data_IF_197803645117
#
_entry.id   IF_197803645117
#
_cell.length_a   1.000
_cell.length_b   1.000
_cell.length_c   1.000
_cell.angle_alpha   90.00
_cell.angle_beta   90.00
_cell.angle_gamma   90.00
#
_symmetry.space_group_name_H-M   'P 1'
#
loop_
_entity.id
_entity.type
_entity.pdbx_description
1 polymer ?
#
# COMPACT_ATOMS: atom_id res chain seq x y z
N UNK A 1 36.24 -16.60 -7.18
CA UNK A 1 34.87 -15.85 -6.86
C UNK A 1 34.07 -16.90 -5.71
N UNK A 2 33.35 -16.69 -5.00
CA UNK A 2 32.87 -17.36 -3.70
C UNK A 2 31.58 -17.85 -4.55
N UNK A 3 31.73 -19.49 -4.20
CA UNK A 3 30.55 -20.32 -4.89
C UNK A 3 28.92 -20.04 -4.25
N UNK A 4 28.03 -19.95 -5.23
CA UNK A 4 26.79 -19.67 -4.81
C UNK A 4 25.83 -20.64 -5.28
N UNK A 5 24.91 -21.41 -4.34
CA UNK A 5 23.89 -22.53 -4.66
C UNK A 5 22.61 -21.85 -4.37
N UNK A 6 22.08 -21.69 -5.82
CA UNK A 6 20.49 -21.17 -5.88
C UNK A 6 19.78 -22.40 -6.26
N UNK A 7 18.63 -22.38 -5.69
CA UNK A 7 17.14 -23.17 -5.92
C UNK A 7 15.97 -22.47 -5.80
N UNK A 8 15.00 -22.98 -6.16
CA UNK A 8 13.72 -22.64 -6.14
C UNK A 8 12.68 -23.52 -4.80
N UNK A 9 12.02 -22.21 -4.21
CA UNK A 9 11.26 -23.63 -3.29
C UNK A 9 9.47 -23.74 -3.80
N UNK A 10 8.98 -24.20 -4.47
CA UNK A 10 7.65 -23.97 -4.63
C UNK A 10 6.80 -23.78 -3.76
N UNK A 11 5.64 -23.02 -3.45
CA UNK A 11 4.45 -23.31 -2.86
C UNK A 11 3.89 -24.38 -1.96
N UNK A 12 4.31 -25.55 -2.60
CA UNK A 12 3.93 -26.92 -2.05
C UNK A 12 5.38 -27.78 -1.27
N UNK A 13 6.55 -26.43 -1.12
CA UNK A 13 7.58 -26.94 -0.47
C UNK A 13 8.32 -27.80 -1.09
N UNK A 14 7.97 -27.98 -2.17
CA UNK A 14 8.90 -28.65 -3.77
C UNK A 14 10.46 -27.99 -3.79
N UNK A 15 11.66 -28.96 -3.68
CA UNK A 15 12.89 -27.99 -3.92
C UNK A 15 13.47 -28.14 -5.62
N UNK A 16 13.27 -27.31 -6.01
CA UNK A 16 13.96 -27.56 -7.75
C UNK A 16 15.52 -26.55 -7.79
N UNK A 17 16.37 -27.46 -7.97
CA UNK A 17 17.74 -27.23 -8.66
C UNK A 17 17.75 -26.12 -9.67
N UNK A 18 18.77 -24.62 -9.22
CA UNK A 18 19.00 -24.06 -10.40
C UNK A 18 20.24 -24.36 -10.83
N UNK A 19 20.29 -23.83 -11.89
CA UNK A 19 22.52 -24.67 -12.55
C UNK A 19 22.55 -22.92 -13.18
N UNK A 20 24.09 -22.93 -12.85
CA UNK A 20 24.70 -22.02 -13.34
C UNK A 20 24.94 -21.55 -14.72
N UNK A 21 24.74 -20.50 -15.68
CA UNK A 21 25.00 -20.39 -16.91
C UNK A 21 26.41 -19.24 -17.05
N UNK A 22 27.28 -19.80 -17.44
CA UNK A 22 28.21 -18.30 -17.73
C UNK A 22 27.70 -17.80 -18.77
N UNK A 23 28.06 -16.22 -17.50
CA UNK A 23 28.03 -14.86 -18.01
C UNK A 23 29.24 -13.72 -18.21
N UNK A 24 29.77 -13.28 -19.63
CA UNK A 24 31.10 -12.87 -19.58
C UNK A 24 30.73 -11.60 -19.28
N UNK A 25 29.90 -11.28 -18.38
CA UNK A 25 29.88 -9.98 -17.46
C UNK A 25 31.11 -9.44 -16.80
N UNK A 26 32.15 -8.64 -17.07
CA UNK A 26 33.32 -8.64 -16.31
C UNK A 26 32.93 -8.08 -14.91
N UNK A 27 33.54 -8.24 -13.94
CA UNK A 27 33.52 -7.40 -12.39
C UNK A 27 33.70 -6.28 -12.96
N UNK A 28 32.82 -5.90 -11.83
CA UNK A 28 32.35 -4.35 -11.57
C UNK A 28 32.94 -3.89 -9.84
N UNK A 29 33.90 -2.65 -10.15
CA UNK A 29 34.30 -2.13 -8.81
C UNK A 29 33.03 -1.09 -8.63
N UNK A 30 32.67 -1.19 -7.20
CA UNK A 30 31.60 -0.42 -6.95
C UNK A 30 32.05 0.10 -4.79
N UNK A 31 32.11 0.90 -4.70
CA UNK A 31 32.14 1.53 -3.18
C UNK A 31 33.64 0.67 -2.62
N UNK A 32 34.81 0.92 -3.35
CA UNK A 32 36.01 0.06 -2.89
C UNK A 32 35.56 -1.30 -3.29
N UNK A 33 34.64 -1.98 -3.84
CA UNK A 33 35.09 -3.40 -3.69
C UNK A 33 34.66 -4.19 -5.02
N UNK A 34 35.25 -4.92 -5.10
CA UNK A 34 35.03 -5.74 -6.87
C UNK A 34 33.56 -6.74 -6.31
N UNK A 35 33.05 -6.68 -7.78
CA UNK A 35 31.51 -7.49 -7.38
C UNK A 35 31.90 -7.74 -8.79
N UNK A 36 31.61 -8.82 -8.53
CA UNK A 36 31.17 -10.32 -10.02
C UNK A 36 30.07 -10.99 -9.75
N UNK A 37 29.52 -11.32 -11.15
CA UNK A 37 28.31 -11.06 -11.11
C UNK A 37 28.14 -13.21 -11.61
N UNK A 38 26.91 -13.81 -11.19
CA UNK A 38 26.92 -15.11 -11.55
C UNK A 38 25.44 -14.98 -12.01
N UNK A 39 25.42 -15.94 -12.78
CA UNK A 39 24.05 -15.68 -13.70
C UNK A 39 23.27 -17.61 -13.17
N UNK A 40 22.06 -17.85 -13.16
CA UNK A 40 21.68 -19.06 -12.55
C UNK A 40 20.23 -19.18 -13.79
N UNK A 41 20.39 -20.31 -14.53
CA UNK A 41 18.95 -20.88 -15.01
C UNK A 41 18.44 -21.35 -13.92
N UNK A 42 16.75 -21.25 -14.63
CA UNK A 42 15.70 -21.67 -13.81
C UNK A 42 15.12 -22.27 -14.83
N UNK A 43 14.65 -23.81 -14.02
CA UNK A 43 13.40 -24.82 -14.33
C UNK A 43 12.52 -24.13 -14.96
N UNK A 44 12.24 -24.22 -16.06
CA UNK A 44 11.30 -23.52 -17.10
C UNK A 44 9.92 -24.62 -16.92
N UNK A 45 9.73 -25.83 -15.94
CA UNK A 45 8.57 -26.57 -16.23
C UNK A 45 8.32 -26.43 -14.48
N UNK A 46 8.72 -25.00 -14.30
CA UNK A 46 7.60 -25.07 -12.21
C UNK A 46 6.56 -24.86 -12.74
N UNK A 47 5.29 -25.24 -11.52
CA UNK A 47 4.06 -24.69 -11.67
C UNK A 47 4.04 -23.76 -11.71
N UNK A 48 2.23 -23.10 -12.21
CA UNK A 48 2.05 -21.68 -11.55
C UNK A 48 1.76 -21.31 -10.54
N UNK A 49 2.37 -20.29 -9.93
CA UNK A 49 2.38 -19.56 -8.43
C UNK A 49 3.25 -18.92 -8.30
N UNK A 50 3.87 -18.67 -6.39
CA UNK A 50 4.30 -17.98 -6.05
C UNK A 50 5.51 -18.69 -5.29
N UNK A 51 6.80 -18.89 -5.95
CA UNK A 51 7.59 -19.25 -5.28
C UNK A 51 8.96 -18.38 -4.42
N UNK A 52 10.20 -19.02 -3.81
CA UNK A 52 10.61 -18.25 -3.41
C UNK A 52 12.19 -18.63 -4.28
N UNK A 53 12.72 -17.73 -4.64
CA UNK A 53 14.31 -17.95 -5.08
C UNK A 53 15.25 -17.94 -3.53
N UNK A 54 15.79 -19.27 -3.50
CA UNK A 54 16.77 -19.18 -2.82
C UNK A 54 18.52 -18.90 -2.93
N UNK A 55 19.28 -17.95 -2.59
CA UNK A 55 20.43 -18.37 -2.67
C UNK A 55 21.39 -18.21 -1.80
N UNK A 56 22.46 -19.09 -1.70
CA UNK A 56 23.47 -19.41 -0.87
C UNK A 56 24.48 -19.02 -0.31
N UNK A 57 25.90 -18.93 -0.01
CA UNK A 57 26.77 -18.66 -0.02
C UNK A 57 27.15 -19.51 1.24
N UNK A 58 28.96 -19.27 1.56
CA UNK A 58 29.18 -19.87 2.81
C UNK A 58 28.85 -19.00 3.76
N UNK A 59 28.82 -17.67 3.98
CA UNK A 59 28.21 -16.69 4.95
C UNK A 59 26.93 -16.28 4.97
N UNK A 60 26.03 -16.22 3.47
CA UNK A 60 25.12 -15.02 3.30
C UNK A 60 23.78 -15.60 2.57
N UNK A 61 22.64 -15.81 3.15
CA UNK A 61 21.70 -16.41 2.57
C UNK A 61 20.66 -15.15 2.18
N UNK A 62 20.78 -15.26 0.77
CA UNK A 62 19.33 -14.08 0.30
C UNK A 62 18.19 -14.98 -0.23
N UNK A 63 16.80 -14.62 -0.39
CA UNK A 63 15.76 -15.07 -0.90
C UNK A 63 15.26 -14.00 -1.58
N UNK A 64 14.62 -14.54 -2.85
CA UNK A 64 13.29 -13.77 -3.72
C UNK A 64 12.47 -14.07 -4.35
N UNK A 65 11.16 -13.84 -4.32
CA UNK A 65 9.91 -13.88 -5.29
C UNK A 65 10.18 -14.21 -6.26
N UNK A 66 9.81 -15.45 -6.75
CA UNK A 66 9.23 -16.14 -8.05
C UNK A 66 8.17 -15.97 -8.46
N UNK A 67 7.30 -15.19 -9.08
CA UNK A 67 6.36 -15.84 -9.89
C UNK A 67 6.11 -16.44 -11.10
N UNK A 68 5.38 -17.65 -11.29
CA UNK A 68 5.40 -18.37 -12.53
C UNK A 68 3.98 -18.24 -13.09
N UNK A 69 3.82 -17.16 -13.75
CA UNK A 69 2.08 -16.96 -14.19
C UNK A 69 2.04 -17.72 -15.84
N UNK A 70 0.89 -18.16 -16.34
CA UNK A 70 0.00 -18.60 -17.58
C UNK A 70 0.48 -17.44 -18.83
N UNK A 71 1.13 -17.79 -19.94
CA UNK A 71 1.02 -16.83 -21.11
C UNK A 71 0.21 -16.24 -20.83
N UNK A 72 -1.09 -16.78 -20.79
CA UNK A 72 -2.73 -15.83 -21.06
C UNK A 72 -3.21 -15.61 -19.67
N UNK A 73 -3.37 -14.51 -18.78
CA UNK A 73 -4.23 -14.76 -17.81
C UNK A 73 -5.98 -15.11 -18.24
N UNK A 74 -6.08 -14.87 -19.58
CA UNK A 74 -7.86 -15.00 -19.76
C UNK A 74 -8.44 -13.68 -19.40
N UNK A 75 -9.85 -13.72 -19.66
CA UNK A 75 -10.97 -12.85 -18.98
C UNK A 75 -11.10 -13.62 -17.38
N UNK A 76 -11.43 -12.84 -16.21
CA UNK A 76 -11.49 -13.14 -15.15
C UNK A 76 -13.47 -14.04 -14.93
N UNK A 77 -13.34 -15.39 -14.63
CA UNK A 77 -14.89 -15.96 -14.58
C UNK A 77 -15.88 -15.57 -14.58
N UNK A 78 -16.34 -14.33 -13.91
CA UNK A 78 -17.12 -13.36 -13.58
C UNK A 78 -17.65 -12.54 -14.95
N UNK A 79 -16.46 -12.41 -15.81
CA UNK A 79 -16.98 -12.18 -16.69
C UNK A 79 -17.61 -12.79 -18.26
N UNK A 80 -17.62 -13.66 -17.91
CA UNK A 80 -18.01 -14.74 -19.14
C UNK A 80 -17.21 -14.37 -20.48
N UNK A 81 -18.06 -15.11 -21.60
CA UNK A 81 -17.77 -14.50 -22.59
C UNK A 81 -18.75 -13.73 -23.43
N UNK A 82 -19.34 -12.86 -22.53
CA UNK A 82 -20.50 -11.60 -22.79
C UNK A 82 -19.75 -10.12 -22.63
N UNK A 83 -20.54 -9.34 -23.67
CA UNK A 83 -19.73 -7.91 -23.48
C UNK A 83 -19.94 -7.16 -22.13
N UNK A 84 -18.89 -6.73 -21.35
CA UNK A 84 -19.43 -5.88 -20.26
C UNK A 84 -19.11 -4.35 -20.50
N UNK A 85 -19.86 -3.77 -19.44
CA UNK A 85 -19.71 -2.38 -19.46
C UNK A 85 -19.68 -1.79 -17.87
N UNK A 86 -19.37 -0.44 -17.91
CA UNK A 86 -18.74 0.03 -15.95
C UNK A 86 -19.12 1.27 -16.47
N UNK A 87 -18.62 1.77 -14.94
CA UNK A 87 -18.14 2.98 -14.94
C UNK A 87 -16.38 3.30 -14.93
N UNK A 88 -15.70 4.14 -15.27
CA UNK A 88 -13.93 4.76 -14.57
C UNK A 88 -14.62 6.12 -14.27
N UNK A 89 -14.09 6.14 -13.39
CA UNK A 89 -14.35 7.05 -12.08
C UNK A 89 -12.95 7.84 -11.58
N UNK A 90 -12.46 9.07 -11.16
CA UNK A 90 -11.60 9.37 -9.78
C UNK A 90 -12.55 8.98 -8.45
N UNK A 91 -12.06 8.79 -7.85
CA UNK A 91 -12.91 8.55 -6.19
C UNK A 91 -12.95 10.15 -6.12
N UNK A 92 -11.73 10.36 -6.31
CA UNK A 92 -11.42 11.56 -5.13
C UNK A 92 -12.19 12.97 -5.75
N UNK A 93 -12.96 12.40 -6.80
CA UNK A 93 -13.80 13.70 -7.62
C UNK A 93 -15.46 13.16 -7.32
N UNK A 94 -15.58 12.24 -6.51
CA UNK A 94 -16.63 11.56 -6.23
C UNK A 94 -17.11 11.64 -4.96
N UNK A 95 -17.85 12.82 -5.18
CA UNK A 95 -18.30 13.60 -3.64
C UNK A 95 -19.77 12.87 -3.56
N UNK A 96 -19.99 12.88 -2.42
CA UNK A 96 -21.74 13.06 -2.03
C UNK A 96 -21.79 14.20 -0.89
N UNK A 97 -22.74 14.24 -0.33
CA UNK A 97 -23.29 15.61 1.15
C UNK A 97 -22.46 15.06 2.34
N UNK A 98 -22.22 14.11 2.35
CA UNK A 98 -21.44 13.03 3.51
C UNK A 98 -19.86 13.31 3.19
N UNK A 99 -19.42 13.62 2.24
CA UNK A 99 -17.74 13.66 2.23
C UNK A 99 -17.16 14.71 2.79
N UNK A 100 -15.47 13.90 2.84
CA UNK A 100 -15.02 15.66 3.87
C UNK A 100 -14.38 16.55 2.17
N UNK A 101 -14.37 16.81 1.70
CA UNK A 101 -14.19 17.90 0.33
C UNK A 101 -13.76 16.91 -0.65
N UNK A 102 -13.59 15.43 -0.91
CA UNK A 102 -12.88 14.69 -1.67
C UNK A 102 -13.94 13.31 -1.51
N UNK A 103 -14.06 12.41 -2.36
CA UNK A 103 -15.07 10.85 -2.34
C UNK A 103 -14.02 10.04 -1.35
N UNK A 104 -14.41 9.25 -0.79
CA UNK A 104 -13.65 8.16 -0.30
C UNK A 104 -14.59 7.08 -0.27
N UNK A 105 -14.00 5.63 0.73
CA UNK A 105 -14.53 4.89 0.65
C UNK A 105 -16.18 4.43 0.37
N UNK A 106 -16.82 4.97 1.38
CA UNK A 106 -18.35 5.33 0.88
C UNK A 106 -18.71 5.37 -0.09
N UNK A 107 -18.24 6.43 -0.58
CA UNK A 107 -18.85 7.25 -1.72
C UNK A 107 -19.04 6.43 -2.93
N UNK A 108 -17.63 5.25 -2.96
CA UNK A 108 -17.23 3.95 -3.88
C UNK A 108 -18.49 3.44 -3.38
N UNK A 109 -18.48 3.42 -2.47
CA UNK A 109 -19.46 1.75 -2.37
C UNK A 109 -21.23 2.27 -2.45
N UNK A 110 -21.34 3.62 -2.48
CA UNK A 110 -23.23 3.91 -2.44
C UNK A 110 -22.78 4.26 -4.27
N UNK A 111 -21.66 4.39 -5.25
CA UNK A 111 -21.33 4.50 -6.48
C UNK A 111 -21.84 3.13 -7.11
N UNK A 112 -21.19 2.18 -5.93
CA UNK A 112 -20.79 0.68 -6.86
C UNK A 112 -22.26 -0.29 -6.76
N UNK A 113 -22.99 0.09 -5.56
CA UNK A 113 -24.51 -0.27 -5.65
C UNK A 113 -25.25 0.63 -6.09
N UNK A 114 -25.41 1.84 -6.90
CA UNK A 114 -26.20 2.69 -7.84
C UNK A 114 -25.63 1.73 -9.14
N UNK A 115 -24.66 1.79 -9.37
CA UNK A 115 -23.99 0.97 -10.75
C UNK A 115 -24.06 -0.37 -10.87
N UNK A 116 -24.58 -0.63 -9.95
CA UNK A 116 -25.07 -2.55 -10.33
C UNK A 116 -26.50 -2.14 -10.41
N UNK A 117 -27.34 -1.39 -9.24
CA UNK A 117 -28.42 -1.35 -10.56
C UNK A 117 -29.13 -0.85 -11.58
N UNK A 118 -27.98 -0.09 -12.14
CA UNK A 118 -28.26 0.05 -13.74
C UNK A 118 -27.82 -0.79 -14.72
N UNK A 119 -27.10 -2.22 -14.22
CA UNK A 119 -26.55 -3.27 -14.77
C UNK A 119 -25.46 -3.02 -15.31
N UNK A 120 -24.54 -1.99 -14.43
CA UNK A 120 -22.49 -2.12 -14.27
C UNK A 120 -22.48 -3.52 -14.09
N UNK A 121 -21.37 -4.18 -14.80
CA UNK A 121 -20.12 -5.01 -14.40
C UNK A 121 -19.37 -5.08 -13.32
N UNK A 122 -19.11 -3.18 -13.66
CA UNK A 122 -17.39 -2.92 -12.68
C UNK A 122 -17.32 -1.46 -12.48
N UNK A 123 -16.84 -1.40 -11.88
CA UNK A 123 -16.67 0.25 -11.27
C UNK A 123 -14.84 0.20 -11.49
N UNK A 124 -14.70 0.94 -12.01
CA UNK A 124 -12.88 1.31 -12.45
C UNK A 124 -12.54 2.39 -11.39
N UNK A 125 -11.40 2.51 -10.81
CA UNK A 125 -11.06 3.81 -10.10
C UNK A 125 -9.64 4.34 -10.39
N UNK A 126 -8.76 5.44 -9.73
CA UNK A 126 -7.55 5.31 -9.31
C UNK A 126 -7.28 4.56 -8.65
N UNK A 127 -5.84 4.48 -8.24
CA UNK A 127 -5.18 3.99 -7.49
C UNK A 127 -5.52 4.27 -5.88
N UNK A 128 -5.49 3.68 -5.00
CA UNK A 128 -5.80 4.21 -3.82
C UNK A 128 -4.96 3.74 -2.72
N UNK A 129 -3.66 3.79 -3.20
CA UNK A 129 -2.42 3.67 -2.70
C UNK A 129 -2.11 4.50 -1.46
N UNK A 130 -1.08 4.67 -0.96
CA UNK A 130 -1.27 5.11 0.35
C UNK A 130 -0.12 6.85 -0.29
N UNK A 131 -0.63 8.29 0.14
CA UNK A 131 0.10 8.98 -0.20
C UNK A 131 0.98 9.64 1.03
N UNK A 132 1.80 10.55 0.68
CA UNK A 132 2.33 11.20 2.17
C UNK A 132 1.32 12.00 2.52
N UNK A 133 0.66 12.21 3.62
CA UNK A 133 -0.32 13.06 4.01
C UNK A 133 0.31 14.37 5.18
N UNK A 134 1.56 14.66 4.50
CA UNK A 134 1.95 16.08 4.74
C UNK A 134 2.02 17.03 4.27
N UNK A 135 1.68 18.36 4.24
CA UNK A 135 1.25 19.54 3.23
C UNK A 135 2.52 19.82 2.74
N UNK A 136 2.64 20.06 1.77
CA UNK A 136 1.61 19.96 0.41
C UNK A 136 1.43 18.64 0.28
N UNK A 137 0.28 17.93 0.20
CA UNK A 137 -0.35 16.73 -0.41
C UNK A 137 0.13 16.32 -1.49
N UNK A 138 0.22 15.76 -2.03
CA UNK A 138 0.59 15.57 -3.33
C UNK A 138 -0.53 14.98 -3.84
N UNK A 139 -1.05 15.70 -5.18
CA UNK A 139 -2.60 15.74 -5.79
C UNK A 139 -2.10 14.28 -7.03
N UNK A 140 -1.69 13.75 -7.25
CA UNK A 140 -1.52 12.74 -8.15
C UNK A 140 -1.70 11.38 -7.02
N UNK A 141 -3.00 10.25 -7.57
CA UNK A 141 -2.86 9.19 -6.77
C UNK A 141 -1.60 8.47 -7.87
N UNK A 142 -1.49 8.64 -8.89
CA UNK A 142 -0.17 7.77 -9.52
C UNK A 142 1.14 8.06 -8.85
N UNK A 143 1.68 8.97 -7.67
CA UNK A 143 2.64 8.95 -6.94
C UNK A 143 2.77 8.25 -5.69
N UNK A 144 2.07 7.40 -5.16
CA UNK A 144 1.91 6.92 -3.72
C UNK A 144 3.82 6.48 -3.06
N UNK A 145 3.56 6.82 -1.68
CA UNK A 145 4.62 6.57 -1.18
C UNK A 145 4.59 4.99 -0.91
N UNK A 146 3.28 4.41 -0.95
CA UNK A 146 3.49 2.61 -0.76
C UNK A 146 2.42 2.73 -1.60
N UNK A 147 2.93 1.23 -2.34
CA UNK A 147 1.87 0.37 -2.96
C UNK A 147 0.94 -0.94 -2.04
N UNK A 148 1.53 -1.02 -1.26
CA UNK A 148 1.38 -2.36 0.31
C UNK A 148 0.09 -1.88 1.13
N UNK A 149 -0.43 -0.10 1.00
CA UNK A 149 -1.58 0.17 1.78
C UNK A 149 -2.15 1.12 1.44
N UNK A 150 -3.46 1.48 1.67
CA UNK A 150 -4.56 2.25 1.21
C UNK A 150 -4.25 2.95 2.05
N UNK A 151 -4.10 4.57 1.30
CA UNK A 151 -4.66 6.15 1.62
C UNK A 151 -5.25 6.50 2.64
N UNK A 152 -5.26 6.92 3.84
CA UNK A 152 -6.31 7.06 4.60
C UNK A 152 -6.84 8.66 4.28
N UNK A 153 -6.39 9.00 3.75
CA UNK A 153 -7.76 10.16 2.97
C UNK A 153 -9.03 9.80 2.19
N UNK A 154 -8.58 8.73 2.07
CA UNK A 154 -9.92 7.98 2.12
C UNK A 154 -11.40 7.01 2.94
N UNK A 155 -10.44 7.64 3.76
CA UNK A 155 -11.56 6.67 4.75
C UNK A 155 -12.27 7.54 5.36
N UNK A 156 -13.51 7.85 5.97
CA UNK A 156 -14.31 8.74 6.50
C UNK A 156 -14.32 8.08 7.73
N UNK A 157 -14.49 8.78 9.22
CA UNK A 157 -14.10 8.95 9.92
C UNK A 157 -15.63 8.04 11.10
N UNK A 158 -16.72 8.70 10.53
CA UNK A 158 -18.39 8.16 10.88
C UNK A 158 -18.49 6.60 10.54
N UNK A 159 -17.93 5.92 9.59
CA UNK A 159 -18.41 4.65 9.93
C UNK A 159 -16.77 4.00 10.40
N UNK A 160 -15.76 4.26 10.88
CA UNK A 160 -15.17 4.00 12.42
C UNK A 160 -16.04 3.08 13.26
N UNK A 161 -16.60 2.18 14.13
CA UNK A 161 -17.81 2.06 14.57
C UNK A 161 -17.19 2.65 16.24
N UNK A 162 -15.93 2.83 16.35
CA UNK A 162 -15.03 3.62 17.36
C UNK A 162 -15.77 5.19 17.43
N UNK A 163 -16.19 5.70 16.54
CA UNK A 163 -16.83 6.92 16.25
C UNK A 163 -17.79 7.40 16.71
N UNK A 164 -18.63 6.50 17.32
CA UNK A 164 -20.19 6.77 17.72
C UNK A 164 -19.78 6.38 19.41
N UNK A 165 -18.12 6.49 19.78
CA UNK A 165 -18.24 6.59 21.28
C UNK A 165 -17.88 7.76 21.40
N UNK A 166 -17.66 8.69 20.35
CA UNK A 166 -16.84 10.11 21.01
C UNK A 166 -17.72 11.05 21.64
N UNK A 167 -17.25 11.78 22.40
CA UNK A 167 -17.98 12.74 23.00
C UNK A 167 -18.67 13.23 21.94
N UNK A 168 -19.84 13.99 22.74
CA UNK A 168 -20.87 14.64 21.40
C UNK A 168 -20.58 16.02 20.84
N UNK A 169 -19.53 16.70 21.96
CA UNK A 169 -18.77 18.31 21.16
C UNK A 169 -18.07 17.56 20.19
N UNK A 170 -17.12 16.77 20.23
CA UNK A 170 -16.34 15.93 19.33
C UNK A 170 -16.70 16.17 18.09
N UNK A 171 -17.99 15.30 18.05
CA UNK A 171 -18.75 14.55 17.24
C UNK A 171 -19.14 16.11 16.53
N UNK A 172 -20.02 16.87 16.99
CA UNK A 172 -20.05 18.38 16.58
C UNK A 172 -19.41 18.98 15.97
N UNK A 173 -17.52 18.95 16.41
CA UNK A 173 -16.20 19.38 15.34
C UNK A 173 -16.66 18.98 14.43
N UNK A 174 -16.25 17.72 14.78
CA UNK A 174 -16.28 17.15 13.11
C UNK A 174 -17.05 17.72 12.08
N UNK A 175 -18.41 17.57 12.40
CA UNK A 175 -19.48 17.69 11.94
C UNK A 175 -19.25 18.68 11.03
N UNK A 176 -19.16 20.15 11.83
CA UNK A 176 -18.34 21.23 11.48
C UNK A 176 -17.11 21.47 10.90
N UNK A 177 -16.02 20.77 10.72
CA UNK A 177 -15.04 20.55 10.23
C UNK A 177 -15.22 20.20 8.81
N UNK A 178 -16.10 18.84 8.77
CA UNK A 178 -16.54 18.33 7.52
C UNK A 178 -16.78 19.33 6.29
N UNK A 179 -18.07 20.14 7.04
CA UNK A 179 -18.65 21.01 6.51
C UNK A 179 -17.73 21.78 5.80
N UNK A 180 -17.08 22.55 6.56
CA UNK A 180 -15.78 23.67 6.08
C UNK A 180 -15.10 23.13 4.91
N UNK A 181 -14.61 21.65 5.09
CA UNK A 181 -13.74 20.85 4.12
C UNK A 181 -14.31 20.70 2.57
N UNK A 182 -15.87 20.51 2.37
CA UNK A 182 -17.04 20.50 1.91
C UNK A 182 -17.22 21.71 0.65
N UNK A 183 -16.90 23.05 1.95
CA UNK A 183 -17.46 24.01 1.18
C UNK A 183 -17.10 24.63 -0.26
N UNK A 184 -16.00 23.54 -0.14
CA UNK A 184 -15.70 24.09 -2.25
C UNK A 184 -15.91 23.39 -3.33
N UNK A 185 -17.13 23.51 -3.99
CA UNK A 185 -17.26 23.04 -4.88
C UNK A 185 -16.70 22.60 -6.06
N UNK A 186 -15.70 23.64 -6.60
CA UNK A 186 -14.89 23.77 -7.75
C UNK A 186 -13.55 22.85 -7.86
N UNK A 187 -12.84 23.09 -6.50
CA UNK A 187 -11.38 22.63 -6.51
C UNK A 187 -11.50 21.24 -5.58
N UNK A 188 -10.48 20.35 -5.53
CA UNK A 188 -10.43 19.56 -4.58
C UNK A 188 -9.14 19.77 -3.76
N UNK A 189 -9.00 20.27 -2.35
CA UNK A 189 -7.91 20.81 -1.74
C UNK A 189 -7.56 19.06 -0.29
N UNK A 190 -6.96 18.23 -1.03
CA UNK A 190 -6.78 17.32 0.01
C UNK A 190 -5.98 18.03 0.93
N UNK A 191 -4.86 18.95 1.34
CA UNK A 191 -4.79 19.32 2.81
C UNK A 191 -5.94 19.90 3.93
N UNK A 192 -6.79 20.60 2.94
CA UNK A 192 -7.75 20.88 4.23
C UNK A 192 -8.70 19.35 4.64
N UNK A 193 -9.15 18.84 3.42
CA UNK A 193 -9.77 17.59 3.66
C UNK A 193 -9.44 16.87 4.96
N UNK A 194 -7.88 16.65 4.67
CA UNK A 194 -6.53 16.02 5.92
C UNK A 194 -6.76 16.40 7.25
N UNK A 195 -6.35 17.91 7.11
CA UNK A 195 -6.63 18.47 8.42
C UNK A 195 -7.73 18.56 9.09
N UNK A 196 -9.01 18.61 8.27
CA UNK A 196 -10.60 18.45 9.09
C UNK A 196 -10.30 17.21 9.31
N UNK A 197 -10.36 15.92 8.68
CA UNK A 197 -10.10 14.29 9.25
C UNK A 197 -8.92 13.56 10.57
N UNK A 198 -7.99 14.55 10.37
CA UNK A 198 -6.64 13.85 10.83
C UNK A 198 -7.21 14.34 12.52
N UNK A 199 -7.68 15.05 12.99
CA UNK A 199 -7.69 15.55 14.79
C UNK A 199 -9.46 14.57 15.24
N UNK A 200 -9.95 14.31 14.27
CA UNK A 200 -11.78 12.77 14.33
C UNK A 200 -10.90 11.85 14.25
N UNK A 201 -9.72 11.07 13.62
CA UNK A 201 -9.46 9.89 13.48
C UNK A 201 -8.01 9.75 14.86
N UNK A 202 -7.39 10.86 15.22
CA UNK A 202 -6.66 10.99 16.48
C UNK A 202 -7.48 10.68 17.88
N UNK A 203 -8.83 11.26 17.61
CA UNK A 203 -9.83 11.58 18.71
C UNK A 203 -10.60 9.53 18.92
N UNK A 204 -10.29 9.20 17.71
CA UNK A 204 -11.10 7.58 17.28
C UNK A 204 -9.94 6.87 17.80
N UNK A 205 -8.70 6.99 17.65
CA UNK A 205 -7.86 6.69 17.81
C UNK A 205 -7.34 6.58 19.63
N UNK A 206 -7.84 7.50 20.19
CA UNK A 206 -7.71 7.46 21.67
C UNK A 206 -8.42 7.21 22.68
N UNK A 207 -9.52 6.53 21.71
CA UNK A 207 -10.72 5.37 22.51
C UNK A 207 -10.04 3.92 22.65
N UNK A 208 -8.97 3.86 21.98
CA UNK A 208 -8.74 2.54 22.17
C UNK A 208 -9.19 1.50 21.19
N UNK A 209 -9.03 0.61 21.85
CA UNK A 209 -9.68 -0.53 20.88
C UNK A 209 -10.09 -1.66 21.87
N UNK A 210 -10.81 -2.29 21.69
CA UNK A 210 -11.50 -4.03 22.55
C UNK A 210 -12.27 -5.04 21.74
N UNK A 211 -12.25 -5.67 22.86
CA UNK A 211 -12.46 -6.86 22.74
C UNK A 211 -12.17 -7.80 20.86
N UNK A 212 -13.41 -7.92 20.06
CA UNK A 212 -12.69 -8.74 18.38
C UNK A 212 -11.90 -7.53 18.24
N UNK A 213 -12.58 -6.27 18.18
CA UNK A 213 -11.79 -5.32 17.34
C UNK A 213 -10.27 -5.30 17.64
N UNK A 214 -10.01 -5.00 18.44
CA UNK A 214 -8.53 -5.30 19.27
C UNK A 214 -7.56 -6.56 18.66
N UNK A 215 -8.23 -7.87 18.67
CA UNK A 215 -7.80 -9.44 18.25
C UNK A 215 -7.34 -8.88 16.79
N UNK A 216 -8.40 -8.26 15.84
CA UNK A 216 -8.36 -7.67 14.81
C UNK A 216 -7.18 -7.40 14.17
N UNK A 217 -7.00 -6.33 15.09
CA UNK A 217 -6.12 -4.99 14.77
C UNK A 217 -4.60 -6.16 14.73
N UNK A 218 -4.88 -6.61 16.34
CA UNK A 218 -3.31 -7.15 16.36
C UNK A 218 -3.22 -8.43 15.45
N UNK A 219 -3.55 -8.91 14.92
CA UNK A 219 -3.94 -9.92 13.68
C UNK A 219 -3.40 -9.22 12.05
N UNK A 220 -4.20 -7.84 11.86
CA UNK A 220 -3.88 -6.98 10.82
C UNK A 220 -2.23 -7.01 11.04
N UNK A 221 -2.03 -6.20 12.21
CA UNK A 221 -0.19 -5.84 12.26
C UNK A 221 0.35 -7.32 12.47
N UNK A 222 0.52 -8.20 12.33
CA UNK A 222 0.72 -9.60 12.62
C UNK A 222 1.09 -9.70 11.01
N UNK A 223 0.05 -9.79 10.39
CA UNK A 223 -0.21 -9.87 8.57
C UNK A 223 1.26 -8.74 8.08
N UNK A 224 1.04 -7.44 8.86
CA UNK A 224 1.53 -6.80 7.48
C UNK A 224 3.34 -6.77 8.43
N UNK A 225 3.51 -7.19 9.42
CA UNK A 225 4.88 -7.50 10.19
C UNK A 225 5.89 -5.69 9.75
N UNK A 226 6.80 -5.72 9.30
CA UNK A 226 7.99 -4.66 9.33
C UNK A 226 7.51 -4.39 8.36
N UNK A 227 6.60 -4.31 7.18
CA UNK A 227 6.64 -3.52 6.11
C UNK A 227 5.20 -2.15 6.90
N UNK A 228 4.36 -2.84 7.61
CA UNK A 228 3.43 -1.68 8.36
C UNK A 228 4.45 -0.38 9.60
N UNK A 229 5.39 -1.53 10.21
CA UNK A 229 5.75 -1.08 10.80
C UNK A 229 7.32 0.52 10.48
N UNK A 230 7.47 0.11 8.84
CA UNK A 230 8.54 1.18 8.21
C UNK A 230 7.65 1.96 8.04
N UNK A 231 6.52 1.90 6.91
CA UNK A 231 5.39 2.80 6.96
C UNK A 231 5.44 3.52 7.77
N UNK A 232 4.58 2.98 8.36
CA UNK A 232 4.54 4.01 10.32
C UNK A 232 5.77 4.95 10.62
N UNK A 233 6.49 4.23 10.74
CA UNK A 233 7.71 5.25 10.96
C UNK A 233 8.44 6.38 10.10
N UNK A 234 7.93 5.50 8.53
CA UNK A 234 8.08 6.64 7.66
C UNK A 234 7.25 7.80 7.27
N UNK A 235 6.35 7.61 7.78
CA UNK A 235 4.87 9.02 8.29
C UNK A 235 5.43 9.80 9.70
N UNK A 236 5.86 9.03 10.28
CA UNK A 236 6.09 9.64 11.70
C UNK A 236 7.64 10.79 11.41
N UNK A 237 8.77 10.03 10.25
CA UNK A 237 9.79 11.14 9.89
C UNK A 237 9.11 11.72 9.13
N UNK A 238 8.25 11.90 8.21
CA UNK A 238 7.89 12.90 7.02
C UNK A 238 7.07 14.30 7.73
N UNK A 239 6.34 13.45 9.05
CA UNK A 239 5.75 14.73 9.61
C UNK A 239 6.45 15.65 10.64
N UNK A 240 8.07 15.35 10.71
CA UNK A 240 9.05 16.17 11.58
C UNK A 240 9.98 16.66 10.54
N UNK A 241 10.59 15.97 9.48
CA UNK A 241 11.63 16.51 8.80
C UNK A 241 10.98 16.58 7.01
N UNK A 242 10.03 16.74 6.97
CA UNK A 242 9.27 16.73 5.37
C UNK A 242 9.15 15.65 4.31
N UNK A 243 8.72 15.80 3.62
CA UNK A 243 8.99 15.03 2.15
C UNK A 243 9.80 14.37 1.17
N UNK A 244 10.91 15.15 1.70
CA UNK A 244 12.20 14.65 1.16
C UNK A 244 13.26 14.04 1.93
N UNK A 245 13.06 12.80 1.88
CA UNK A 245 14.14 12.05 3.19
C UNK A 245 15.83 11.92 2.58
N UNK A 246 15.88 12.42 1.54
CA UNK A 246 17.39 13.40 0.88
C UNK A 246 17.68 14.38 2.00
N UNK A 247 17.19 15.11 2.54
CA UNK A 247 17.55 16.15 3.93
C UNK A 247 17.60 16.25 4.68
N UNK A 248 16.84 14.62 5.07
CA UNK A 248 16.65 14.27 6.71
C UNK A 248 18.48 13.97 7.18
N UNK A 249 18.36 14.22 8.76
CA UNK A 249 19.72 13.98 9.27
C UNK A 249 20.03 12.35 8.92
N UNK A 250 21.63 12.15 8.41
CA UNK A 250 21.84 11.42 7.78
C UNK A 250 21.96 9.93 8.82
N UNK A 251 21.66 9.74 9.90
CA UNK A 251 21.05 8.89 11.03
C UNK A 251 19.60 8.47 10.55
N UNK A 252 18.66 9.16 9.78
CA UNK A 252 17.18 8.85 9.62
C UNK A 252 16.91 8.82 8.22
N UNK A 253 18.08 8.62 7.51
CA UNK A 253 17.85 8.35 5.54
C UNK A 253 17.74 6.86 5.22
N UNK A 254 18.17 6.06 6.34
CA UNK A 254 18.55 4.49 5.83
C UNK A 254 17.46 3.51 7.58
N UNK A 255 16.75 2.98 6.81
CA UNK A 255 15.50 2.27 7.63
C UNK A 255 16.48 1.07 8.62
N UNK A 256 17.71 0.74 7.91
CA UNK A 256 18.51 0.28 8.84
C UNK A 256 19.52 0.73 9.69
N UNK A 257 19.42 2.15 10.66
CA UNK A 257 20.24 3.09 11.20
C UNK A 257 19.40 2.79 12.61
N UNK A 258 20.45 2.56 13.76
CA UNK A 258 20.07 2.26 14.94
C UNK A 258 18.86 3.53 15.62
N UNK A 259 19.29 4.42 14.71
CA UNK A 259 17.86 5.67 15.03
C UNK A 259 16.72 5.59 14.61
N UNK A 260 16.32 4.74 13.44
CA UNK A 260 14.97 4.57 13.15
C UNK A 260 14.84 3.21 13.59
N UNK A 261 15.27 2.58 14.80
CA UNK A 261 14.81 1.22 15.35
C UNK A 261 14.06 1.78 16.58
#
# INVERSE_FOLDING_TARGET
GEWVEVHVVCEDGQRRECWQVDNWNPDRHVDDRWIGEATFGIPGDLPLGYHTIVATTADHRATSTLVVSPNWLGLPRSMGSSRVWGHAVQLYSTRSRASWGMGDFSDLADLSTWAATQGADYVLVNPLHASQVVSPIEPSPYLPCSRLFLNPLYVRPEIIPEYADLDVYVRSQARSARAQAAADAEAIDRDRSWNAKLPVLEAVHALGLEGSRELSYQAFRRLCGTRLEDLATWCALTEVYGNDWRTWPEEYQRPSNRAVS
#
